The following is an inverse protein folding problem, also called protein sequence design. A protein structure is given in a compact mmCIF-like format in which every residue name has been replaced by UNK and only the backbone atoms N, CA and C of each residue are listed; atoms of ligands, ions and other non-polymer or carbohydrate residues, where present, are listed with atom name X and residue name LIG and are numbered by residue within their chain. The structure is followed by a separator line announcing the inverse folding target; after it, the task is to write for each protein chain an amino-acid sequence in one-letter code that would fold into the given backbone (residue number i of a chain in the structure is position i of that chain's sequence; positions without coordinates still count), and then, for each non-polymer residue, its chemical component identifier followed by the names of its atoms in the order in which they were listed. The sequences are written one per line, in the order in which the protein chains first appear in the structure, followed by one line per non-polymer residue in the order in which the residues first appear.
data_IF_772602296643
#
_entry.id   IF_772602296643
#
_cell.length_a   1.000
_cell.length_b   1.000
_cell.length_c   1.000
_cell.angle_alpha   90.00
_cell.angle_beta   90.00
_cell.angle_gamma   90.00
#
_symmetry.space_group_name_H-M   'P 1'
#
loop_
_entity.id
_entity.type
_entity.pdbx_description
1 polymer ?
#
# COMPACT_ATOMS: atom_id res chain seq x y z
N UNK A 1 5.18 1.94 33.07
CA UNK A 1 5.42 0.38 33.14
C UNK A 1 6.18 0.54 31.89
N UNK A 2 7.06 -0.84 31.73
CA UNK A 2 7.77 -0.55 30.75
C UNK A 2 6.86 -1.94 29.99
N UNK A 3 6.72 -1.41 28.53
CA UNK A 3 6.15 -2.17 27.69
C UNK A 3 6.91 -3.37 27.27
N UNK A 4 6.75 -4.97 27.22
CA UNK A 4 7.19 -5.67 26.88
C UNK A 4 7.31 -5.96 25.96
N UNK A 5 8.80 -5.71 24.70
CA UNK A 5 8.58 -6.24 23.76
C UNK A 5 9.19 -7.52 22.78
N UNK A 6 8.17 -8.20 22.23
CA UNK A 6 8.23 -9.64 21.78
C UNK A 6 8.33 -9.57 20.55
N UNK A 7 9.57 -10.43 20.28
CA UNK A 7 10.46 -10.31 18.75
C UNK A 7 9.55 -11.38 18.04
N UNK A 8 9.72 -11.38 16.60
CA UNK A 8 9.05 -12.22 15.89
C UNK A 8 9.24 -13.96 15.89
N UNK A 9 8.91 -14.92 16.15
CA UNK A 9 9.43 -16.01 16.38
C UNK A 9 9.80 -16.86 14.91
N UNK A 10 10.64 -17.35 15.17
CA UNK A 10 11.50 -18.11 13.92
C UNK A 10 10.39 -18.95 12.46
N UNK A 11 9.86 -19.59 13.35
CA UNK A 11 8.09 -20.10 12.90
C UNK A 11 7.14 -19.47 12.12
N UNK A 12 7.51 -18.12 12.26
CA UNK A 12 6.66 -16.98 12.01
C UNK A 12 7.64 -16.47 10.77
N UNK A 13 8.61 -16.50 10.95
CA UNK A 13 10.10 -15.76 9.97
C UNK A 13 10.19 -16.77 8.34
N UNK A 14 10.35 -17.89 9.58
CA UNK A 14 11.16 -18.86 8.11
C UNK A 14 9.92 -19.00 7.01
N UNK A 15 10.36 -19.29 5.49
CA UNK A 15 9.63 -19.23 4.41
C UNK A 15 9.08 -17.93 4.06
N UNK A 16 8.87 -17.04 5.08
CA UNK A 16 8.24 -15.74 4.77
C UNK A 16 8.35 -14.85 3.77
N UNK A 17 7.94 -14.72 2.28
CA UNK A 17 7.94 -13.53 1.24
C UNK A 17 7.65 -12.34 1.63
N UNK A 18 7.42 -12.01 2.81
CA UNK A 18 7.35 -10.73 3.08
C UNK A 18 8.42 -9.45 3.00
N UNK A 19 8.30 -8.70 1.98
CA UNK A 19 9.57 -7.41 1.84
C UNK A 19 9.20 -6.70 2.98
N UNK A 20 8.81 -6.82 4.53
CA UNK A 20 9.29 -6.36 5.49
C UNK A 20 9.30 -7.09 6.68
N UNK A 21 10.79 -7.41 6.86
CA UNK A 21 11.34 -8.38 7.96
C UNK A 21 11.79 -7.61 8.94
N UNK A 22 11.70 -6.53 9.67
CA UNK A 22 12.26 -5.96 10.89
C UNK A 22 11.34 -4.44 10.54
N UNK A 23 12.03 -3.45 11.46
CA UNK A 23 11.43 -2.64 12.32
C UNK A 23 11.51 -1.28 11.17
N UNK A 24 12.83 -1.39 10.21
CA UNK A 24 13.64 -0.46 9.31
C UNK A 24 12.74 -0.87 8.00
N UNK A 25 12.82 -1.98 7.71
CA UNK A 25 11.93 -2.33 6.64
C UNK A 25 10.22 -1.58 6.78
N UNK A 26 9.83 -2.04 7.93
CA UNK A 26 8.45 -1.19 7.79
C UNK A 26 8.31 0.17 7.75
N UNK A 27 9.55 0.74 8.47
CA UNK A 27 9.65 2.64 8.34
C UNK A 27 9.89 2.84 7.07
N UNK A 28 10.82 1.97 6.10
CA UNK A 28 11.12 2.65 4.84
C UNK A 28 9.97 3.29 4.28
N UNK A 29 8.91 1.39 4.37
CA UNK A 29 7.61 1.09 3.42
C UNK A 29 6.35 2.43 3.72
N UNK A 30 6.51 2.69 5.18
CA UNK A 30 5.47 3.84 5.67
C UNK A 30 5.91 4.56 5.37
N UNK A 31 7.32 5.13 5.33
CA UNK A 31 7.55 6.59 5.12
C UNK A 31 7.68 7.25 3.42
N UNK A 32 8.03 5.64 2.26
CA UNK A 32 7.31 5.82 1.39
C UNK A 32 5.93 5.89 0.62
N UNK A 33 4.87 5.18 1.67
CA UNK A 33 3.44 5.53 1.55
C UNK A 33 3.20 7.08 1.47
N UNK A 34 3.51 7.14 2.60
CA UNK A 34 3.32 8.61 3.50
C UNK A 34 3.78 9.87 2.75
N UNK A 35 4.76 9.97 1.74
CA UNK A 35 5.69 10.54 1.65
C UNK A 35 5.07 10.72 -0.52
N UNK A 36 4.75 9.88 -1.33
CA UNK A 36 4.14 9.59 -1.89
C UNK A 36 3.13 8.69 -1.69
N UNK A 37 1.79 8.84 -1.43
CA UNK A 37 0.55 7.63 -1.60
C UNK A 37 0.58 7.47 -2.65
N UNK A 38 0.17 8.68 -3.70
CA UNK A 38 -0.06 8.09 -5.16
C UNK A 38 1.07 7.28 -5.83
N UNK A 39 1.97 7.39 -5.96
CA UNK A 39 3.12 6.69 -6.69
C UNK A 39 3.14 5.46 -5.83
N UNK A 40 3.08 5.46 -4.64
CA UNK A 40 3.36 4.22 -3.75
C UNK A 40 2.34 3.13 -4.16
N UNK A 41 0.91 3.74 -4.10
CA UNK A 41 -0.12 2.50 -4.15
C UNK A 41 -0.63 2.36 -5.33
N UNK A 42 -0.12 2.68 -6.39
CA UNK A 42 -0.37 2.72 -7.94
C UNK A 42 0.73 1.61 -8.49
N UNK A 43 1.89 1.77 -7.62
CA UNK A 43 2.63 0.40 -7.86
C UNK A 43 2.34 -0.70 -7.49
N UNK A 44 1.74 -0.79 -6.42
CA UNK A 44 1.37 -1.55 -5.84
C UNK A 44 0.33 -2.36 -6.07
N UNK A 45 -0.74 -1.09 -7.21
CA UNK A 45 -1.93 -2.15 -7.74
C UNK A 45 -1.63 -2.69 -8.57
N UNK A 46 -0.44 -2.17 -9.62
CA UNK A 46 -0.04 -2.88 -10.68
C UNK A 46 0.33 -3.90 -10.62
N UNK A 47 1.09 -4.55 -9.23
CA UNK A 47 2.02 -5.63 -8.57
C UNK A 47 1.09 -6.99 -8.26
N UNK A 48 -0.63 -6.18 -7.86
CA UNK A 48 -0.87 -6.88 -7.24
C UNK A 48 -1.88 -7.83 -7.79
N UNK A 49 -2.89 -6.94 -8.39
CA UNK A 49 -4.46 -6.49 -8.95
C UNK A 49 -4.29 -7.06 -10.32
N UNK A 50 -4.86 -8.35 -10.66
CA UNK A 50 -5.01 -8.38 -12.46
C UNK A 50 -6.42 -7.11 -12.85
N UNK A 51 -5.54 -6.58 -14.05
CA UNK A 51 -6.19 -5.58 -14.16
C UNK A 51 -6.69 -6.02 -15.68
N UNK A 52 -7.64 -5.54 -16.14
CA UNK A 52 -8.18 -5.32 -17.62
C UNK A 52 -7.28 -3.77 -18.25
N UNK A 53 -7.35 -3.11 -17.44
CA UNK A 53 -6.63 -1.69 -18.02
C UNK A 53 -6.14 -1.29 -16.81
N UNK A 54 -4.92 -1.33 -16.88
CA UNK A 54 -4.22 -0.51 -15.91
C UNK A 54 -4.50 0.84 -15.31
N UNK A 55 -4.37 1.21 -14.24
CA UNK A 55 -4.95 2.76 -13.74
C UNK A 55 -3.53 3.33 -14.08
N UNK A 56 -3.48 4.51 -14.36
CA UNK A 56 -2.66 5.62 -14.35
C UNK A 56 -2.70 6.27 -13.52
N UNK A 57 -3.51 6.50 -12.17
CA UNK A 57 -3.57 7.58 -11.39
C UNK A 57 -3.70 6.66 -9.96
N UNK A 58 -3.04 6.83 -8.76
CA UNK A 58 -3.28 5.77 -8.01
C UNK A 58 -3.98 6.62 -6.77
N UNK A 59 -4.15 7.60 -6.41
CA UNK A 59 -4.69 8.34 -5.57
C UNK A 59 -5.23 10.28 -6.47
N UNK A 60 -6.70 10.47 -6.57
CA UNK A 60 -6.74 11.66 -6.83
C UNK A 60 -7.46 12.36 -5.74
N UNK A 61 -7.05 13.42 -5.46
CA UNK A 61 -7.74 14.55 -4.45
C UNK A 61 -7.05 14.09 -2.77
N UNK A 62 -8.18 14.97 -1.71
CA UNK A 62 -7.79 14.41 -0.63
C UNK A 62 -8.80 14.72 0.94
N UNK A 63 -8.36 14.56 1.61
CA UNK A 63 -9.53 14.79 2.86
C UNK A 63 -9.74 17.10 2.84
N UNK A 64 -8.27 17.28 1.78
CA UNK A 64 -8.40 18.93 2.07
C UNK A 64 -8.99 19.13 1.08
N UNK A 65 -9.46 18.89 0.30
CA UNK A 65 -10.11 19.01 -0.88
C UNK A 65 -11.34 18.40 -1.50
N UNK A 66 -11.51 17.87 -0.36
CA UNK A 66 -13.36 17.05 -0.51
C UNK A 66 -14.30 17.49 -0.98
N UNK A 67 -14.20 18.86 -0.81
CA UNK A 67 -15.21 20.16 -0.45
C UNK A 67 -15.11 20.49 -2.27
N UNK A 68 -13.94 20.42 -2.71
CA UNK A 68 -13.98 20.72 -4.57
C UNK A 68 -14.50 19.49 -5.15
N UNK A 69 -14.70 18.03 -4.67
CA UNK A 69 -14.87 17.04 -5.15
C UNK A 69 -14.22 15.73 -4.50
N UNK A 70 -15.05 14.37 -4.42
CA UNK A 70 -15.02 13.32 -3.88
C UNK A 70 -12.99 13.07 -4.37
N UNK A 71 -12.26 12.36 -3.03
CA UNK A 71 -11.62 11.74 -3.39
C UNK A 71 -11.27 10.13 -3.89
N UNK A 72 -10.30 9.39 -5.31
CA UNK A 72 -10.92 8.45 -5.95
C UNK A 72 -9.74 7.62 -5.80
N UNK A 73 -9.66 6.86 -6.01
CA UNK A 73 -8.43 5.45 -5.78
C UNK A 73 -8.45 4.92 -7.55
N UNK A 74 -7.55 4.52 -7.71
CA UNK A 74 -7.40 4.07 -9.34
C UNK A 74 -8.62 3.94 -10.40
N UNK A 75 -9.11 5.49 -10.57
CA UNK A 75 -10.51 5.88 -10.91
C UNK A 75 -10.63 5.61 -12.28
N UNK A 76 -9.03 5.82 -13.55
CA UNK A 76 -9.12 5.77 -14.82
C UNK A 76 -8.53 3.63 -15.10
N UNK A 77 -8.64 3.06 -13.90
CA UNK A 77 -8.43 1.55 -14.54
C UNK A 77 -9.60 0.91 -14.83
N UNK A 78 -9.62 -0.23 -14.72
CA UNK A 78 -10.72 -1.38 -14.84
C UNK A 78 -10.50 -2.77 -14.80
N UNK A 79 -10.96 -3.58 -14.10
CA UNK A 79 -10.98 -4.66 -13.45
C UNK A 79 -12.83 -5.54 -13.29
N UNK A 80 -12.13 -7.03 -12.84
CA UNK A 80 -13.23 -7.55 -12.50
C UNK A 80 -12.58 -8.14 -11.51
N UNK A 81 -13.47 -8.70 -10.33
CA UNK A 81 -12.90 -9.29 -8.74
C UNK A 81 -13.03 -10.14 -8.96
N UNK A 82 -14.13 -11.06 -10.12
CA UNK A 82 -14.24 -12.76 -10.55
C UNK A 82 -12.97 -13.34 -11.41
N UNK A 83 -12.36 -12.00 -12.33
CA UNK A 83 -11.63 -12.77 -13.33
C UNK A 83 -10.24 -13.31 -12.87
#
# INVERSE_FOLDING_TARGET
MVQKIYQVPERVREGSSSPIADLDGWREQWLAAKHDPNGFWLSRAEELVAWRKSPTLGLAGGYHSVTDGPFGWFADGELNVTE
#
